data_IF_682901308950
#
_entry.id   IF_682901308950
#
_cell.length_a   1.000
_cell.length_b   1.000
_cell.length_c   1.000
_cell.angle_alpha   90.00
_cell.angle_beta   90.00
_cell.angle_gamma   90.00
#
_symmetry.space_group_name_H-M   'P 1'
#
loop_
_entity.id
_entity.type
_entity.pdbx_description
1 polymer ?
#
# COMPACT_ATOMS: atom_id res chain seq x y z
N UNK A 1 12.23 -15.59 -6.18
CA UNK A 1 11.47 -13.40 -6.84
C UNK A 1 10.11 -13.55 -5.67
N UNK A 2 10.28 -12.63 -4.71
CA UNK A 2 8.89 -12.70 -4.15
C UNK A 2 8.24 -12.08 -4.26
N UNK A 3 6.81 -13.00 -4.98
CA UNK A 3 5.89 -12.14 -5.03
C UNK A 3 4.95 -11.64 -4.09
N UNK A 4 5.20 -10.39 -4.07
CA UNK A 4 4.53 -9.44 -2.77
C UNK A 4 3.15 -8.99 -3.76
N UNK A 5 2.49 -9.95 -4.20
CA UNK A 5 1.01 -9.52 -4.22
C UNK A 5 0.16 -9.34 -2.86
N UNK A 6 -0.54 -8.26 -2.80
CA UNK A 6 -0.89 -8.20 -1.34
C UNK A 6 -2.78 -9.43 -1.67
N UNK A 7 -1.60 -10.30 -0.63
CA UNK A 7 -3.17 -11.61 -0.57
C UNK A 7 -4.40 -10.38 -0.13
N UNK A 8 -5.57 -11.43 -0.73
CA UNK A 8 -6.58 -11.10 -0.78
C UNK A 8 -7.23 -11.51 0.42
N UNK A 9 -6.69 -11.90 1.45
CA UNK A 9 -6.47 -12.42 2.99
C UNK A 9 -7.10 -11.04 3.59
N UNK A 10 -6.70 -10.36 3.41
CA UNK A 10 -6.91 -9.27 4.30
C UNK A 10 -5.66 -8.50 5.08
N UNK A 11 -4.71 -9.83 4.71
CA UNK A 11 -2.90 -8.89 5.24
C UNK A 11 -2.64 -7.46 5.00
N UNK A 12 -1.98 -6.80 5.69
CA UNK A 12 -1.44 -5.23 5.67
C UNK A 12 -0.10 -5.86 5.12
N UNK A 13 0.65 -4.89 4.23
CA UNK A 13 1.42 -4.94 3.84
C UNK A 13 2.01 -3.56 3.29
N UNK A 14 3.31 -3.43 3.51
CA UNK A 14 4.16 -2.72 3.57
C UNK A 14 4.43 -1.99 2.48
N UNK A 15 4.04 -0.94 1.79
CA UNK A 15 4.83 0.18 0.63
C UNK A 15 5.50 1.44 0.59
N UNK A 16 6.03 1.28 -0.52
CA UNK A 16 6.22 2.73 -0.42
C UNK A 16 6.32 3.83 -2.00
N UNK A 17 5.79 4.75 -1.89
CA UNK A 17 5.45 5.02 -3.08
C UNK A 17 6.93 5.72 -3.99
N UNK A 18 7.47 5.12 -4.99
CA UNK A 18 8.97 5.62 -5.59
C UNK A 18 9.39 7.06 -5.54
N UNK A 19 7.92 7.63 -6.25
CA UNK A 19 7.97 9.33 -6.14
C UNK A 19 8.20 10.27 -5.49
N UNK A 20 8.02 10.02 -4.16
CA UNK A 20 8.16 10.70 -2.94
C UNK A 20 8.68 10.56 -2.18
N UNK A 21 9.04 8.66 -1.67
CA UNK A 21 9.70 8.07 -0.59
C UNK A 21 8.84 8.17 0.22
N UNK A 22 7.57 8.26 0.39
CA UNK A 22 6.51 8.08 1.55
C UNK A 22 6.36 6.98 2.01
N UNK A 23 6.58 5.94 3.04
CA UNK A 23 5.89 5.44 3.32
C UNK A 23 4.33 5.01 3.39
N UNK A 24 3.66 4.01 3.09
CA UNK A 24 2.62 3.68 3.01
C UNK A 24 1.99 1.82 3.61
N UNK A 25 0.61 1.60 4.15
CA UNK A 25 0.17 0.83 4.10
C UNK A 25 -1.29 0.17 3.72
N UNK A 26 -0.81 -1.13 2.72
CA UNK A 26 -1.94 -1.18 2.02
C UNK A 26 -2.67 -2.63 2.54
N UNK A 27 -3.77 -2.97 2.08
CA UNK A 27 -4.55 -4.09 2.68
C UNK A 27 -5.80 -4.05 2.02
N UNK A 28 -6.07 -5.62 1.65
CA UNK A 28 -7.23 -5.45 0.50
C UNK A 28 -8.73 -5.64 1.67
N UNK A 29 -9.65 -4.88 1.43
CA UNK A 29 -10.81 -4.36 1.62
C UNK A 29 -11.65 -5.90 0.52
N UNK A 30 -12.02 -6.84 1.51
CA UNK A 30 -13.05 -8.02 0.82
C UNK A 30 -14.42 -7.67 0.74
N UNK A 31 -14.84 -6.76 1.53
CA UNK A 31 -15.92 -6.51 1.20
C UNK A 31 -16.47 -5.63 -0.01
N UNK A 32 -15.17 -4.30 -0.10
CA UNK A 32 -15.41 -3.29 -0.91
C UNK A 32 -14.56 -4.02 -2.47
N UNK A 33 -14.12 -5.22 -2.18
CA UNK A 33 -12.83 -5.54 -3.11
C UNK A 33 -12.20 -5.02 -3.65
N UNK A 34 -11.47 -3.85 -3.39
CA UNK A 34 -10.46 -3.17 -3.48
C UNK A 34 -8.95 -2.78 -2.61
N UNK A 35 -7.94 -2.46 -2.47
CA UNK A 35 -7.08 -2.40 -1.84
C UNK A 35 -7.06 -0.83 -1.60
N UNK A 36 -7.40 -0.57 0.13
CA UNK A 36 -6.86 0.90 0.56
C UNK A 36 -5.64 0.93 0.75
N UNK A 37 -4.80 2.33 0.51
CA UNK A 37 -4.12 2.67 1.09
C UNK A 37 -3.90 3.73 2.36
N UNK A 38 -3.03 3.40 2.86
CA UNK A 38 -3.17 4.06 4.14
C UNK A 38 -1.65 4.50 4.39
N UNK A 39 -1.54 5.97 4.52
CA UNK A 39 -0.31 6.83 4.59
C UNK A 39 0.35 6.22 5.98
N UNK A 40 1.41 6.01 6.19
CA UNK A 40 1.98 5.76 6.98
C UNK A 40 3.25 6.40 7.53
N UNK A 41 3.82 7.23 8.52
CA UNK A 41 4.80 8.16 8.89
C UNK A 41 4.13 10.00 8.79
N UNK A 42 5.19 10.99 8.93
CA UNK A 42 5.27 12.02 9.20
C UNK A 42 4.39 12.58 7.78
N UNK A 43 3.39 12.81 8.34
CA UNK A 43 1.79 13.39 7.66
C UNK A 43 2.10 14.72 6.82
N UNK A 44 2.88 15.45 7.03
CA UNK A 44 3.05 17.06 6.59
C UNK A 44 3.50 16.29 4.76
N UNK A 45 4.15 15.21 4.41
CA UNK A 45 4.25 14.56 2.93
C UNK A 45 3.03 13.85 2.46
N UNK A 46 2.60 13.71 3.28
CA UNK A 46 1.72 12.46 3.22
C UNK A 46 0.56 12.71 2.71
N UNK A 47 -0.23 12.40 1.12
CA UNK A 47 -1.66 12.64 0.88
C UNK A 47 -2.75 12.33 1.58
N UNK A 48 -4.04 12.56 1.71
CA UNK A 48 -4.82 11.71 2.38
C UNK A 48 -4.85 9.95 1.83
N UNK A 49 -5.56 8.80 2.54
CA UNK A 49 -5.60 7.76 2.48
C UNK A 49 -6.46 7.58 0.26
N UNK A 50 -6.52 6.58 0.09
CA UNK A 50 -6.89 5.75 -0.83
C UNK A 50 -7.03 4.97 -1.11
N UNK A 51 -8.49 4.67 -1.94
CA UNK A 51 -8.30 3.24 -2.49
C UNK A 51 -8.73 2.76 -4.03
N UNK A 52 -7.88 1.72 -4.33
CA UNK A 52 -7.34 1.67 -5.95
C UNK A 52 -7.92 -0.04 -6.13
N UNK A 53 -8.39 -0.33 -7.27
CA UNK A 53 -8.51 -1.86 -7.73
C UNK A 53 -7.38 -2.80 -7.90
N UNK A 54 -5.95 -2.06 -8.04
CA UNK A 54 -4.78 -2.88 -7.83
C UNK A 54 -4.08 -1.89 -7.51
N UNK A 55 -2.71 -2.06 -7.13
CA UNK A 55 -1.68 -2.04 -6.86
C UNK A 55 -1.02 -0.59 -8.01
N UNK A 56 -0.98 0.72 -7.36
CA UNK A 56 -0.53 1.42 -8.28
C UNK A 56 1.42 1.03 -9.13
N UNK A 57 1.46 1.74 -10.16
CA UNK A 57 2.43 1.56 -10.66
C UNK A 57 4.02 2.08 -9.97
N UNK A 58 3.79 3.37 -9.49
CA UNK A 58 4.30 4.18 -8.19
C UNK A 58 4.53 3.65 -6.93
N UNK A 59 3.80 2.47 -6.79
CA UNK A 59 3.83 2.16 -5.39
C UNK A 59 5.13 0.55 -5.35
N UNK A 60 6.04 0.42 -4.23
CA UNK A 60 6.56 -0.49 -4.52
C UNK A 60 6.49 -1.18 -2.75
N UNK A 61 6.69 -2.70 -2.76
CA UNK A 61 6.69 -3.12 -1.52
C UNK A 61 7.90 -2.58 -0.51
N UNK A 62 7.71 -2.25 0.48
CA UNK A 62 8.53 -1.62 1.53
C UNK A 62 8.62 -3.43 2.15
N UNK A 63 9.87 -3.87 1.59
CA UNK A 63 10.22 -5.10 2.51
C UNK A 63 10.18 -5.33 4.06
N UNK A 64 9.27 -6.16 4.75
CA UNK A 64 9.58 -6.18 6.43
C UNK A 64 11.14 -7.15 5.80
N UNK A 65 12.11 -6.60 5.99
CA UNK A 65 13.35 -7.41 6.61
C UNK A 65 13.05 -8.11 7.72
#
# INVERSE_FOLDING_TARGET
MINTTIPHSGKQARYRNKRTGAAWMAHYDIHCKVYRFEPTGNLRAIKSAFEARSVPPYFEPAGTH
#
